data_IF_400670784087
#
_entry.id   IF_400670784087
#
_cell.length_a   1.000
_cell.length_b   1.000
_cell.length_c   1.000
_cell.angle_alpha   90.00
_cell.angle_beta   90.00
_cell.angle_gamma   90.00
#
_symmetry.space_group_name_H-M   'P 1'
#
loop_
_entity.id
_entity.type
_entity.pdbx_description
1 polymer ?
#
# COMPACT_ATOMS: atom_id res chain seq x y z
N UNK A 1 1.65 -11.38 -13.46
CA UNK A 1 0.30 -10.75 -12.75
C UNK A 1 0.30 -10.17 -11.45
N UNK A 2 0.44 -8.82 -11.70
CA UNK A 2 1.01 -8.10 -10.44
C UNK A 2 0.26 -6.31 -10.62
N UNK A 3 -0.29 -5.93 -11.53
CA UNK A 3 -0.81 -5.04 -11.46
C UNK A 3 -2.81 -4.85 -10.71
N UNK A 4 -3.14 -6.39 -10.92
CA UNK A 4 -4.70 -6.96 -10.28
C UNK A 4 -4.63 -6.44 -8.77
N UNK A 5 -3.12 -7.15 -8.49
CA UNK A 5 -2.91 -6.98 -6.75
C UNK A 5 -2.57 -5.48 -6.27
N UNK A 6 -2.13 -4.45 -6.79
CA UNK A 6 -1.90 -3.72 -6.51
C UNK A 6 -2.87 -2.51 -6.88
N UNK A 7 -3.86 -3.12 -7.55
CA UNK A 7 -5.40 -1.95 -7.99
C UNK A 7 -6.57 -2.72 -6.87
N UNK A 8 -6.26 -3.91 -6.36
CA UNK A 8 -7.06 -4.21 -5.11
C UNK A 8 -6.83 -3.69 -4.07
N UNK A 9 -5.14 -3.68 -3.49
CA UNK A 9 -5.06 -2.97 -2.53
C UNK A 9 -5.35 -1.22 -2.37
N UNK A 10 -5.19 -0.59 -3.69
CA UNK A 10 -5.74 0.75 -3.78
C UNK A 10 -6.65 0.39 -3.77
N UNK A 11 -8.13 -0.09 -4.19
CA UNK A 11 -9.05 -0.09 -4.10
C UNK A 11 -10.06 -0.11 -2.59
N UNK A 12 -9.29 -1.24 -1.82
CA UNK A 12 -9.40 -1.58 -0.24
C UNK A 12 -9.12 -0.74 0.92
N UNK A 13 -8.10 -0.15 0.47
CA UNK A 13 -7.51 1.25 1.49
C UNK A 13 -6.93 2.42 0.85
N UNK A 14 -7.28 2.76 -0.57
CA UNK A 14 -7.02 3.85 -1.39
C UNK A 14 -5.74 4.41 -1.19
N UNK A 15 -4.45 2.88 -0.92
CA UNK A 15 -3.24 3.07 -1.08
C UNK A 15 -2.18 2.79 -2.37
N UNK A 16 -1.68 3.45 -3.09
CA UNK A 16 -0.70 2.73 -4.46
C UNK A 16 0.61 2.36 -3.92
N UNK A 17 0.94 1.23 -4.47
CA UNK A 17 2.21 0.85 -3.93
C UNK A 17 2.87 0.49 -5.44
N UNK A 18 3.46 1.24 -5.99
CA UNK A 18 4.70 1.21 -7.00
C UNK A 18 5.88 0.50 -7.20
N UNK A 19 6.02 0.01 -5.89
CA UNK A 19 7.78 -1.04 -5.85
C UNK A 19 7.00 -2.15 -5.63
N UNK A 20 7.69 -3.19 -6.16
CA UNK A 20 7.76 -4.92 -5.44
C UNK A 20 9.28 -5.32 -4.78
N UNK A 21 9.05 -6.09 -3.95
CA UNK A 21 7.62 -7.19 -3.99
C UNK A 21 6.70 -5.55 -2.80
N UNK A 22 5.38 -6.67 -2.83
CA UNK A 22 4.56 -5.62 -2.39
C UNK A 22 4.65 -6.87 -0.96
N UNK A 23 5.13 -5.79 0.05
CA UNK A 23 5.26 -6.75 1.31
C UNK A 23 4.82 -6.02 2.17
N UNK A 24 3.66 -6.59 3.24
CA UNK A 24 3.37 -6.29 4.59
C UNK A 24 3.36 -4.71 5.16
N UNK A 25 4.98 -5.21 5.51
CA UNK A 25 5.51 -3.67 5.95
C UNK A 25 5.42 -2.60 5.21
N UNK A 26 5.52 -2.79 4.11
CA UNK A 26 5.57 -1.45 3.13
C UNK A 26 3.78 -1.11 2.77
N UNK A 27 2.55 -1.81 3.14
CA UNK A 27 1.62 -0.99 3.40
C UNK A 27 1.19 -0.64 4.82
N UNK A 28 2.25 -1.16 5.66
CA UNK A 28 1.92 -0.74 6.93
C UNK A 28 2.40 0.62 7.02
N UNK A 29 3.49 0.88 6.57
CA UNK A 29 4.27 1.99 6.01
C UNK A 29 3.59 3.25 5.52
N UNK A 30 2.75 2.78 4.50
CA UNK A 30 2.02 3.78 3.51
C UNK A 30 0.51 3.56 4.00
N UNK A 31 0.11 2.90 4.84
CA UNK A 31 -1.28 3.44 5.67
C UNK A 31 -1.03 4.39 6.50
N UNK A 32 0.30 4.14 7.12
CA UNK A 32 0.64 5.36 8.53
C UNK A 32 0.89 6.41 7.93
N UNK A 33 1.73 6.47 6.94
CA UNK A 33 2.07 8.00 6.28
C UNK A 33 0.47 8.24 5.51
N UNK A 34 -0.49 7.85 5.23
CA UNK A 34 -1.88 8.43 4.69
C UNK A 34 -2.94 8.90 5.89
N UNK A 35 -2.55 8.19 7.15
CA UNK A 35 -3.08 8.86 8.01
C UNK A 35 -2.52 10.04 8.92
N UNK A 36 -1.32 10.57 8.93
CA UNK A 36 -0.83 11.01 9.25
C UNK A 36 0.39 10.99 10.66
N UNK A 37 0.00 9.26 10.79
CA UNK A 37 0.24 9.03 12.12
C UNK A 37 2.04 9.37 12.36
N UNK A 38 1.91 9.73 13.47
CA UNK A 38 3.93 9.86 13.27
C UNK A 38 4.42 8.21 13.66
N UNK A 39 5.40 8.03 12.93
CA UNK A 39 6.50 6.88 13.67
C UNK A 39 6.39 6.36 14.51
#
# INVERSE_FOLDING_TARGET
>A
QIPAVANAVFDAVGVRIDTLPITPERILRALKAQAGAPN
#
